data_IF_283561196748
#
_entry.id   IF_283561196748
#
_cell.length_a   1.000
_cell.length_b   1.000
_cell.length_c   1.000
_cell.angle_alpha   90.00
_cell.angle_beta   90.00
_cell.angle_gamma   90.00
#
_symmetry.space_group_name_H-M   'P 1'
#
loop_
_entity.id
_entity.type
_entity.pdbx_description
1 polymer ?
#
# COMPACT_ATOMS: atom_id res chain seq x y z
N UNK A 1 -38.16 -25.63 -19.79
CA UNK A 1 -38.96 -25.83 -18.53
C UNK A 1 -40.02 -26.56 -18.83
N UNK A 2 -40.38 -27.40 -17.74
CA UNK A 2 -41.43 -28.68 -18.03
C UNK A 2 -43.09 -27.39 -17.61
N UNK A 3 -44.17 -28.04 -18.29
CA UNK A 3 -45.47 -27.18 -17.82
C UNK A 3 -45.72 -27.25 -16.50
N UNK A 4 -45.64 -28.30 -15.85
CA UNK A 4 -45.56 -28.43 -14.32
C UNK A 4 -44.52 -27.32 -13.25
N UNK A 5 -43.71 -27.34 -14.00
CA UNK A 5 -42.41 -26.08 -13.37
C UNK A 5 -43.07 -24.76 -13.79
N UNK A 6 -43.28 -24.70 -14.60
CA UNK A 6 -44.13 -22.85 -14.97
C UNK A 6 -45.19 -22.63 -14.42
N UNK A 7 -46.32 -23.65 -13.92
CA UNK A 7 -47.14 -23.78 -13.58
C UNK A 7 -47.43 -23.50 -11.97
N UNK A 8 -46.25 -24.11 -11.33
CA UNK A 8 -45.85 -23.59 -9.96
C UNK A 8 -45.49 -22.13 -10.08
N UNK A 9 -44.53 -21.56 -10.66
CA UNK A 9 -44.16 -20.71 -10.60
C UNK A 9 -45.30 -19.24 -10.91
N UNK A 10 -46.28 -19.74 -11.95
CA UNK A 10 -46.97 -18.82 -12.09
C UNK A 10 -48.05 -18.70 -11.36
N UNK A 11 -48.13 -19.78 -10.20
CA UNK A 11 -49.32 -19.74 -9.20
C UNK A 11 -48.82 -18.96 -8.17
N UNK A 12 -47.49 -19.29 -7.57
CA UNK A 12 -46.77 -18.40 -6.63
C UNK A 12 -46.75 -16.89 -7.18
N UNK A 13 -46.51 -16.48 -7.82
CA UNK A 13 -46.46 -15.28 -8.69
C UNK A 13 -47.78 -14.32 -8.70
N UNK A 14 -49.03 -14.93 -8.38
CA UNK A 14 -50.31 -14.87 -8.73
C UNK A 14 -50.94 -13.29 -7.55
N UNK A 15 -51.33 -12.58 -7.75
CA UNK A 15 -52.03 -11.55 -6.86
C UNK A 15 -53.45 -11.16 -7.42
N UNK A 16 -54.11 -10.88 -5.99
CA UNK A 16 -55.66 -10.61 -6.35
C UNK A 16 -55.70 -9.62 -7.56
N UNK A 17 -54.80 -8.63 -7.14
CA UNK A 17 -54.71 -7.46 -7.82
C UNK A 17 -54.30 -7.65 -9.64
N UNK A 18 -53.47 -8.86 -9.44
CA UNK A 18 -52.46 -8.98 -11.05
C UNK A 18 -52.69 -10.76 -10.85
N UNK A 19 -53.90 -11.19 -11.40
CA UNK A 19 -53.61 -12.81 -11.84
C UNK A 19 -52.91 -13.15 -12.72
N UNK A 20 -52.11 -12.25 -13.67
CA UNK A 20 -51.01 -13.04 -14.87
C UNK A 20 -50.34 -12.19 -14.54
N UNK A 21 -49.45 -12.09 -13.23
CA UNK A 21 -48.49 -11.21 -13.15
C UNK A 21 -46.72 -12.08 -13.41
N UNK A 22 -46.71 -13.14 -13.64
CA UNK A 22 -45.87 -14.28 -14.09
C UNK A 22 -45.91 -13.45 -15.33
N UNK A 23 -46.92 -13.86 -16.42
CA UNK A 23 -46.53 -13.76 -17.80
C UNK A 23 -46.34 -12.14 -17.93
N UNK A 24 -46.53 -11.53 -17.50
CA UNK A 24 -46.80 -10.23 -17.15
C UNK A 24 -44.97 -9.62 -17.33
N UNK A 25 -44.49 -10.09 -16.49
CA UNK A 25 -42.62 -10.16 -16.41
C UNK A 25 -42.25 -10.56 -17.51
N UNK A 26 -42.54 -11.74 -17.59
CA UNK A 26 -41.78 -12.17 -18.92
C UNK A 26 -42.13 -11.97 -20.15
N UNK A 27 -43.49 -10.80 -20.34
CA UNK A 27 -43.51 -10.58 -21.97
C UNK A 27 -42.94 -9.26 -21.36
N UNK A 28 -42.35 -8.48 -20.50
CA UNK A 28 -42.32 -6.94 -20.83
C UNK A 28 -40.81 -7.78 -20.41
N UNK A 29 -40.17 -8.30 -20.02
CA UNK A 29 -38.69 -8.83 -20.00
C UNK A 29 -38.44 -9.28 -21.43
N UNK A 30 -39.46 -9.75 -22.51
CA UNK A 30 -38.93 -10.28 -23.71
C UNK A 30 -39.16 -8.70 -24.50
N UNK A 31 -40.25 -8.00 -24.34
CA UNK A 31 -40.58 -6.80 -25.22
C UNK A 31 -39.11 -5.86 -24.93
N UNK A 32 -38.75 -5.86 -23.83
CA UNK A 32 -37.93 -4.64 -23.30
C UNK A 32 -36.63 -5.00 -24.28
N UNK A 33 -36.18 -6.11 -24.21
CA UNK A 33 -35.14 -7.17 -24.89
C UNK A 33 -35.45 -6.55 -26.31
N UNK A 34 -35.84 -6.90 -26.64
CA UNK A 34 -36.40 -6.35 -28.46
C UNK A 34 -36.13 -5.66 -28.60
N UNK A 35 -37.16 -4.60 -27.74
CA UNK A 35 -36.89 -3.36 -27.92
C UNK A 35 -35.46 -2.48 -27.86
N UNK A 36 -34.47 -3.14 -26.77
CA UNK A 36 -33.43 -2.61 -27.32
C UNK A 36 -32.39 -2.75 -28.51
N UNK A 37 -32.55 -4.40 -28.91
CA UNK A 37 -31.79 -4.83 -29.90
C UNK A 37 -31.86 -4.14 -31.21
N UNK A 38 -33.84 -3.85 -31.25
CA UNK A 38 -34.15 -3.16 -32.68
C UNK A 38 -33.91 -1.83 -32.59
N UNK A 39 -33.49 -1.07 -32.00
CA UNK A 39 -33.53 0.43 -31.65
C UNK A 39 -34.20 1.36 -30.95
N UNK A 40 -34.71 0.86 -29.82
CA UNK A 40 -35.60 1.75 -28.96
C UNK A 40 -34.35 2.07 -27.73
N UNK A 41 -34.71 2.79 -27.03
CA UNK A 41 -34.19 3.31 -25.80
C UNK A 41 -33.87 2.64 -24.92
N UNK A 42 -32.04 2.50 -25.07
CA UNK A 42 -31.08 1.96 -24.06
C UNK A 42 -31.69 1.77 -22.56
N UNK A 43 -32.00 0.35 -22.10
CA UNK A 43 -31.67 0.81 -20.51
C UNK A 43 -30.37 1.41 -20.00
N UNK A 44 -30.15 2.42 -19.14
CA UNK A 44 -29.71 2.80 -18.33
C UNK A 44 -29.85 2.43 -17.05
N UNK A 45 -28.83 1.71 -16.67
CA UNK A 45 -28.51 1.32 -15.64
C UNK A 45 -27.79 2.31 -14.15
N UNK A 46 -28.54 2.97 -13.60
CA UNK A 46 -27.35 3.90 -12.91
C UNK A 46 -27.44 3.67 -11.27
N UNK A 47 -26.41 3.19 -11.27
CA UNK A 47 -25.81 3.12 -9.59
C UNK A 47 -26.02 4.12 -9.07
N UNK A 48 -26.38 4.29 -7.74
CA UNK A 48 -26.16 5.46 -6.50
C UNK A 48 -24.30 5.62 -6.60
N UNK A 49 -24.33 7.23 -6.81
CA UNK A 49 -22.84 7.33 -6.95
C UNK A 49 -22.30 6.73 -5.32
N UNK A 50 -22.64 6.62 -4.52
CA UNK A 50 -21.58 5.82 -3.20
C UNK A 50 -21.35 4.37 -3.91
N UNK A 51 -22.37 3.50 -4.54
CA UNK A 51 -21.83 2.76 -5.22
C UNK A 51 -21.30 2.31 -6.47
N UNK A 52 -21.06 3.02 -7.12
CA UNK A 52 -20.29 3.75 -8.31
C UNK A 52 -18.42 3.94 -7.71
N UNK A 53 -18.27 4.44 -6.62
CA UNK A 53 -17.24 5.04 -6.04
C UNK A 53 -16.62 3.72 -5.34
N UNK A 54 -17.45 3.20 -4.52
CA UNK A 54 -17.01 2.01 -3.89
C UNK A 54 -16.65 0.66 -5.08
N UNK A 55 -17.49 0.52 -6.06
CA UNK A 55 -17.03 -0.45 -6.79
C UNK A 55 -15.93 -0.27 -7.76
N UNK A 56 -16.15 1.25 -8.38
CA UNK A 56 -15.19 1.86 -9.41
C UNK A 56 -13.66 1.82 -8.52
N UNK A 57 -13.44 2.04 -7.36
CA UNK A 57 -12.13 1.73 -6.92
C UNK A 57 -12.03 0.63 -6.82
N UNK A 58 -12.54 -0.51 -6.83
CA UNK A 58 -11.93 -1.62 -6.50
C UNK A 58 -11.39 -2.12 -8.14
N UNK A 59 -12.02 -1.65 -9.09
CA UNK A 59 -11.66 -2.12 -10.43
C UNK A 59 -10.19 -1.58 -10.74
N UNK A 60 -9.95 -0.30 -10.05
CA UNK A 60 -8.79 0.43 -10.55
C UNK A 60 -8.02 0.01 -9.92
N UNK A 61 -8.03 -0.74 -8.64
CA UNK A 61 -7.04 -1.74 -7.43
C UNK A 61 -6.81 -3.09 -8.26
N UNK A 62 -7.79 -3.52 -8.65
CA UNK A 62 -7.22 -4.54 -9.56
C UNK A 62 -6.93 -4.58 -10.44
N UNK A 63 -7.27 -3.86 -11.82
CA UNK A 63 -6.17 -3.49 -12.84
C UNK A 63 -4.77 -3.75 -12.50
N UNK A 64 -4.46 -2.64 -11.34
CA UNK A 64 -3.14 -2.13 -10.80
C UNK A 64 -2.30 -3.13 -10.77
N UNK A 65 -3.20 -4.17 -9.53
CA UNK A 65 -2.71 -5.64 -9.11
C UNK A 65 -2.05 -6.54 -10.18
N UNK A 66 -3.42 -6.79 -10.82
CA UNK A 66 -2.72 -7.62 -11.96
C UNK A 66 -1.48 -7.33 -12.78
N UNK A 67 -1.55 -5.85 -13.65
CA UNK A 67 -0.32 -5.15 -13.89
C UNK A 67 0.54 -5.51 -13.42
N UNK A 68 0.98 -5.83 -11.81
CA UNK A 68 2.62 -5.76 -11.41
C UNK A 68 2.44 -6.96 -11.48
N UNK A 69 1.17 -8.54 -11.16
CA UNK A 69 1.71 -9.92 -11.23
C UNK A 69 1.52 -10.23 -12.42
N UNK A 70 1.29 -9.94 -13.49
CA UNK A 70 1.75 -10.22 -14.70
C UNK A 70 2.71 -10.13 -15.07
N UNK A 71 3.50 -8.92 -14.35
CA UNK A 71 4.91 -8.49 -14.90
C UNK A 71 6.06 -9.49 -14.05
N UNK A 72 5.09 -9.98 -12.29
CA UNK A 72 6.36 -10.95 -11.86
C UNK A 72 6.21 -12.31 -12.45
N UNK A 73 5.03 -12.62 -13.04
CA UNK A 73 4.84 -13.75 -13.56
C UNK A 73 5.92 -13.42 -15.25
N UNK A 74 6.00 -12.77 -15.90
CA UNK A 74 6.63 -12.55 -17.63
C UNK A 74 8.07 -12.87 -16.97
N UNK A 75 8.29 -12.33 -15.19
CA UNK A 75 9.93 -12.08 -15.31
C UNK A 75 10.63 -13.55 -14.11
N UNK A 76 9.34 -14.44 -13.80
CA UNK A 76 8.97 -15.72 -12.86
C UNK A 76 9.65 -15.34 -11.71
N UNK A 77 8.68 -14.37 -11.40
CA UNK A 77 9.08 -13.72 -9.90
C UNK A 77 8.03 -13.92 -9.01
N UNK A 78 7.43 -14.86 -9.11
CA UNK A 78 5.86 -14.86 -8.27
C UNK A 78 6.19 -16.06 -7.03
N UNK A 79 6.69 -16.68 -7.33
CA UNK A 79 7.38 -17.77 -5.65
C UNK A 79 8.22 -17.45 -5.23
N UNK A 80 8.93 -16.73 -5.92
CA UNK A 80 10.60 -15.69 -5.35
C UNK A 80 9.68 -15.40 -3.78
N UNK A 81 10.62 -15.50 -2.40
CA UNK A 81 10.67 -14.39 -1.20
C UNK A 81 10.48 -13.13 -1.57
N UNK A 82 8.85 -12.33 -1.47
CA UNK A 82 8.31 -10.63 -1.82
C UNK A 82 8.46 -9.74 -0.91
N UNK A 83 9.13 -9.13 -0.65
CA UNK A 83 9.09 -8.15 -0.01
C UNK A 83 7.79 -6.63 -0.45
N UNK A 84 7.17 -6.13 0.39
CA UNK A 84 6.59 -4.94 -0.15
C UNK A 84 6.05 -3.98 0.58
N UNK A 85 6.66 -2.89 0.00
CA UNK A 85 7.51 -1.87 1.20
C UNK A 85 6.60 -0.63 0.48
N UNK A 86 5.34 -0.45 0.71
CA UNK A 86 5.06 1.47 0.81
C UNK A 86 6.01 2.53 1.43
N UNK A 87 6.35 3.45 0.73
CA UNK A 87 7.61 4.39 0.54
C UNK A 87 7.34 5.38 -0.46
N UNK A 88 8.27 6.36 0.13
CA UNK A 88 8.94 7.14 -0.84
C UNK A 88 9.86 6.38 -1.87
N UNK A 89 9.13 5.82 -2.82
CA UNK A 89 10.02 5.35 -3.99
C UNK A 89 11.45 5.93 -3.83
N UNK A 90 11.88 6.59 -4.13
CA UNK A 90 13.10 7.39 -4.20
C UNK A 90 14.01 7.41 -3.08
N UNK A 91 13.49 7.12 -1.56
CA UNK A 91 14.23 6.63 -1.03
C UNK A 91 15.10 4.92 -0.95
N UNK A 92 14.16 4.45 -1.45
CA UNK A 92 14.57 2.41 -1.47
C UNK A 92 15.77 2.76 -2.37
N UNK A 93 15.81 3.28 -3.95
CA UNK A 93 16.35 3.05 -5.55
C UNK A 93 17.66 3.56 -4.74
N UNK A 94 17.70 5.25 -3.73
CA UNK A 94 18.77 5.89 -3.43
C UNK A 94 19.37 4.88 -2.44
N UNK A 95 18.82 4.47 -0.84
CA UNK A 95 19.41 3.34 -0.43
C UNK A 95 20.29 2.24 -0.96
N UNK A 96 19.58 1.78 -2.39
CA UNK A 96 19.89 0.38 -2.43
C UNK A 96 21.70 0.54 -3.70
N UNK A 97 21.34 2.01 -4.11
CA UNK A 97 22.17 2.43 -5.18
C UNK A 97 23.19 3.59 -5.73
N UNK A 98 22.69 4.65 -4.22
CA UNK A 98 23.49 6.08 -4.62
C UNK A 98 24.62 5.87 -3.82
N UNK A 99 25.11 5.06 -2.72
CA UNK A 99 26.64 5.17 -2.52
C UNK A 99 27.06 5.05 -3.60
N UNK A 100 26.74 3.79 -4.07
CA UNK A 100 27.99 2.89 -5.34
C UNK A 100 27.75 3.83 -6.47
N UNK A 101 26.70 4.08 -7.25
CA UNK A 101 26.25 5.17 -8.54
C UNK A 101 27.17 6.79 -8.28
N UNK A 102 27.34 7.10 -7.61
CA UNK A 102 27.88 8.31 -6.96
C UNK A 102 29.20 8.40 -6.12
N UNK A 103 29.79 7.50 -5.98
CA UNK A 103 31.09 7.52 -5.52
C UNK A 103 32.25 8.64 -6.20
N UNK A 104 32.22 8.68 -7.13
CA UNK A 104 33.04 10.16 -7.89
C UNK A 104 32.57 11.25 -7.51
N UNK A 105 31.29 11.93 -7.30
CA UNK A 105 30.80 13.11 -6.73
C UNK A 105 30.66 13.26 -5.12
N UNK A 106 30.91 12.24 -4.41
CA UNK A 106 30.54 11.98 -3.00
C UNK A 106 32.00 11.15 -3.00
N UNK A 107 33.00 11.31 -2.78
CA UNK A 107 34.15 9.93 -2.19
C UNK A 107 34.49 10.14 -1.08
N UNK A 108 33.86 11.01 -0.38
CA UNK A 108 34.05 10.95 1.18
C UNK A 108 32.61 11.27 2.34
N UNK A 109 31.68 11.57 1.64
CA UNK A 109 30.70 12.09 2.45
C UNK A 109 29.78 10.63 2.81
N UNK A 110 29.22 10.82 4.39
CA UNK A 110 28.65 9.93 4.51
C UNK A 110 27.51 9.87 3.93
N UNK A 111 26.13 8.81 4.14
CA UNK A 111 24.73 8.66 3.08
C UNK A 111 24.41 9.88 2.99
N UNK A 112 24.04 10.59 4.39
CA UNK A 112 22.75 11.45 4.48
C UNK A 112 23.40 12.54 3.29
N UNK A 113 24.99 13.24 3.24
CA UNK A 113 24.65 14.39 2.15
C UNK A 113 24.37 13.94 0.93
N UNK A 114 24.99 12.48 0.45
CA UNK A 114 24.02 12.11 -0.91
C UNK A 114 22.16 12.17 -0.72
N UNK A 115 21.91 12.05 0.13
CA UNK A 115 20.25 11.74 0.23
C UNK A 115 20.32 13.22 0.32
N UNK A 116 20.29 14.10 0.52
CA UNK A 116 19.96 16.12 0.85
C UNK A 116 20.34 16.36 -0.77
N UNK A 117 21.77 15.72 -1.33
CA UNK A 117 21.71 16.27 -2.74
C UNK A 117 20.69 15.69 -3.44
N UNK A 118 20.62 14.30 -3.83
CA UNK A 118 19.22 13.73 -4.11
C UNK A 118 17.69 14.67 -3.99
N UNK A 119 17.42 14.86 -2.62
CA UNK A 119 16.23 15.66 -2.74
C UNK A 119 15.97 16.90 -3.14
N UNK A 120 17.09 17.34 -3.77
CA UNK A 120 17.06 18.75 -4.31
C UNK A 120 16.78 18.41 -5.96
N UNK A 121 15.28 19.67 -6.43
CA UNK A 121 15.30 19.36 -7.20
C UNK A 121 16.16 19.66 -8.44
N UNK A 122 17.14 20.53 -8.42
CA UNK A 122 18.40 20.60 -9.55
C UNK A 122 19.23 20.05 -9.43
N UNK A 123 18.91 18.88 -8.88
CA UNK A 123 20.12 17.68 -9.31
C UNK A 123 19.66 16.28 -9.95
N UNK A 124 18.95 16.40 -11.00
CA UNK A 124 18.17 15.67 -11.98
C UNK A 124 19.40 14.54 -12.21
N UNK A 125 20.54 14.91 -13.10
CA UNK A 125 21.48 14.17 -13.39
C UNK A 125 21.98 13.26 -12.37
N UNK A 126 22.44 13.43 -10.83
CA UNK A 126 22.30 12.39 -9.93
C UNK A 126 21.18 11.55 -9.97
N UNK A 127 20.33 11.89 -10.03
CA UNK A 127 19.20 11.01 -9.89
C UNK A 127 19.31 10.09 -11.28
N UNK A 128 19.68 10.51 -12.35
CA UNK A 128 19.19 9.57 -13.08
C UNK A 128 20.65 8.45 -13.67
N UNK A 129 21.76 9.06 -12.82
CA UNK A 129 22.67 7.96 -12.49
C UNK A 129 22.58 6.86 -11.61
N UNK A 130 21.66 7.32 -10.79
CA UNK A 130 21.12 6.06 -9.82
C UNK A 130 20.36 5.56 -9.94
N UNK A 131 19.13 6.37 -10.91
CA UNK A 131 17.98 5.38 -11.61
C UNK A 131 18.87 4.69 -12.89
N UNK A 132 19.92 3.90 -13.80
CA UNK A 132 20.72 3.66 -14.62
C UNK A 132 21.66 3.03 -14.16
N UNK A 133 22.05 2.80 -13.25
CA UNK A 133 22.74 1.83 -12.24
C UNK A 133 21.57 0.89 -12.04
N UNK A 134 20.50 1.48 -11.07
CA UNK A 134 19.40 0.40 -10.38
C UNK A 134 18.59 -0.30 -11.75
N UNK A 135 18.73 0.56 -12.56
CA UNK A 135 17.98 -0.42 -13.83
C UNK A 135 18.73 -1.43 -14.54
N UNK A 136 20.24 -1.40 -14.30
CA UNK A 136 20.95 -2.35 -14.88
C UNK A 136 20.97 -3.24 -14.19
N UNK A 137 20.96 -2.98 -12.94
CA UNK A 137 21.16 -4.29 -11.89
C UNK A 137 19.38 -4.63 -11.48
N UNK A 138 18.48 -4.87 -12.28
CA UNK A 138 17.77 -5.58 -11.64
C UNK A 138 15.87 -4.75 -11.09
N UNK A 139 16.43 -3.34 -11.65
CA UNK A 139 15.10 -2.44 -11.33
C UNK A 139 14.31 -2.61 -12.61
N UNK A 140 12.85 -2.88 -12.29
CA UNK A 140 11.76 -2.89 -13.17
C UNK A 140 11.26 -1.87 -12.24
N UNK A 141 10.53 -0.14 -13.42
CA UNK A 141 9.56 0.39 -12.97
C UNK A 141 8.56 -0.10 -14.10
N UNK A 142 7.10 0.13 -13.49
CA UNK A 142 6.00 0.43 -13.69
C UNK A 142 4.94 1.27 -13.29
N UNK A 143 5.04 1.70 -14.28
CA UNK A 143 4.17 3.30 -14.39
C UNK A 143 2.49 3.12 -14.46
N UNK A 144 1.98 3.47 -13.60
CA UNK A 144 0.26 3.10 -13.07
C UNK A 144 -0.22 3.64 -14.70
N UNK A 145 -1.13 2.86 -15.18
CA UNK A 145 -1.94 3.05 -16.11
C UNK A 145 -3.83 2.71 -15.86
N UNK A 146 -3.67 2.62 -14.54
CA UNK A 146 -4.85 1.44 -14.22
C UNK A 146 -6.33 3.01 -13.55
N UNK A 147 -5.39 4.15 -13.22
CA UNK A 147 -6.00 5.57 -12.43
C UNK A 147 -6.47 5.60 -10.97
N UNK A 148 -5.13 4.15 -10.54
CA UNK A 148 -4.85 4.13 -9.11
C UNK A 148 -3.54 5.66 -8.82
N UNK A 149 -3.25 5.94 -9.99
CA UNK A 149 -1.64 7.12 -9.60
C UNK A 149 -0.40 6.31 -8.85
N UNK A 150 -0.46 5.08 -8.27
CA UNK A 150 0.09 4.47 -7.67
C UNK A 150 1.51 3.88 -8.47
N UNK A 151 2.99 4.16 -8.96
CA UNK A 151 4.05 3.66 -9.45
C UNK A 151 4.28 2.61 -8.77
N UNK A 152 4.93 1.46 -9.59
CA UNK A 152 5.90 0.99 -8.64
C UNK A 152 7.18 0.18 -9.62
N UNK A 153 8.08 0.00 -8.22
CA UNK A 153 9.39 -0.68 -8.76
C UNK A 153 9.68 -1.79 -8.22
N UNK A 154 10.36 -2.81 -8.84
CA UNK A 154 10.34 -3.90 -8.63
C UNK A 154 12.27 -4.13 -8.62
N UNK A 155 12.19 -5.20 -7.51
CA UNK A 155 14.20 -4.77 -7.68
C UNK A 155 14.67 -6.72 -7.31
N UNK A 156 14.36 -7.55 -8.28
CA UNK A 156 14.82 -8.43 -8.69
C UNK A 156 16.86 -8.67 -8.36
N UNK A 157 16.53 -9.11 -7.04
CA UNK A 157 18.04 -8.95 -6.06
C UNK A 157 18.85 -9.93 -6.50
N UNK A 158 18.63 -11.15 -7.22
CA UNK A 158 19.61 -12.12 -8.18
C UNK A 158 19.78 -11.46 -9.16
N UNK A 159 19.74 -10.59 -9.73
CA UNK A 159 20.44 -9.49 -10.54
C UNK A 159 20.89 -8.77 -10.21
N UNK A 160 21.05 -8.34 -9.22
CA UNK A 160 22.62 -7.40 -8.73
C UNK A 160 23.89 -7.81 -9.23
N UNK A 161 24.06 -6.84 -9.75
CA UNK A 161 25.85 -6.92 -10.30
C UNK A 161 26.24 -6.78 -9.12
N UNK A 162 27.69 -7.48 -9.22
CA UNK A 162 28.95 -7.33 -7.90
C UNK A 162 29.41 -5.70 -7.67
N UNK A 163 28.90 -5.71 -6.98
CA UNK A 163 29.26 -3.83 -5.84
C UNK A 163 28.46 -2.91 -6.49
N UNK A 164 26.80 -3.22 -6.90
CA UNK A 164 26.20 -2.55 -7.51
C UNK A 164 25.34 -1.69 -6.16
N UNK A 165 24.74 -2.89 -5.48
CA UNK A 165 24.49 -2.54 -3.92
C UNK A 165 24.99 -2.43 -2.67
N UNK A 166 24.21 -1.26 -1.96
CA UNK A 166 25.17 -0.74 -0.74
C UNK A 166 24.54 -1.67 0.39
N UNK A 167 23.65 -2.85 0.43
CA UNK A 167 24.07 -4.08 0.96
C UNK A 167 24.27 -5.01 0.59
N UNK A 168 24.78 -6.02 1.20
CA UNK A 168 25.04 -7.89 0.86
C UNK A 168 23.96 -8.49 0.93
N UNK A 169 23.68 -9.49 0.12
CA UNK A 169 23.15 -10.71 0.33
C UNK A 169 24.14 -11.72 1.26
N UNK A 170 23.08 -13.01 2.08
CA UNK A 170 23.68 -14.14 2.44
C UNK A 170 24.46 -14.71 1.46
N UNK A 171 25.68 -15.00 1.11
CA UNK A 171 26.39 -15.98 0.14
C UNK A 171 25.86 -16.88 -0.38
N UNK A 172 24.84 -17.35 0.60
CA UNK A 172 24.69 -19.33 0.09
C UNK A 172 23.26 -19.81 0.19
N UNK A 173 22.38 -18.03 -0.51
CA UNK A 173 21.10 -18.28 -0.84
C UNK A 173 20.71 -19.02 -1.71
N UNK A 174 19.88 -19.71 -2.36
CA UNK A 174 19.32 -20.59 -3.36
C UNK A 174 18.60 -19.32 -4.24
N UNK A 175 19.07 -19.34 -5.70
CA UNK A 175 18.76 -18.74 -6.48
C UNK A 175 17.22 -18.67 -6.21
N UNK A 176 15.86 -19.35 -6.10
CA UNK A 176 14.53 -19.32 -6.00
C UNK A 176 14.27 -18.57 -5.03
N UNK A 177 15.47 -18.51 -3.68
CA UNK A 177 15.07 -18.04 -2.35
C UNK A 177 16.25 -16.64 -1.70
N UNK A 178 16.63 -16.26 -2.88
CA UNK A 178 17.19 -14.56 -3.29
C UNK A 178 15.65 -13.96 -3.45
N UNK A 179 15.61 -12.87 -2.90
CA UNK A 179 14.45 -12.28 -2.22
C UNK A 179 14.01 -11.28 -3.74
N UNK A 180 12.52 -10.90 -4.03
CA UNK A 180 12.20 -9.45 -4.64
C UNK A 180 11.56 -8.81 -4.10
N UNK A 181 11.83 -7.18 -4.23
CA UNK A 181 11.37 -6.57 -3.17
C UNK A 181 10.24 -5.58 -4.40
N UNK A 182 9.48 -5.34 -3.56
CA UNK A 182 8.48 -4.30 -4.47
C UNK A 182 7.87 -2.88 -3.68
N UNK A 183 8.27 -1.88 -4.73
CA UNK A 183 8.25 -0.36 -4.14
C UNK A 183 6.80 -0.25 -4.25
N UNK A 184 6.20 0.13 -3.20
CA UNK A 184 4.97 1.03 -4.40
C UNK A 184 4.88 2.86 -3.58
N UNK A 185 4.48 3.52 -4.67
CA UNK A 185 4.23 5.32 -3.99
C UNK A 185 3.35 4.59 -2.81
N UNK A 186 2.88 5.66 -1.76
CA UNK A 186 2.38 6.20 -0.91
C UNK A 186 0.43 5.71 -1.97
N UNK A 187 -0.19 5.15 -1.18
CA UNK A 187 -1.65 5.42 -1.40
C UNK A 187 -2.10 6.23 -0.04
N UNK A 188 -3.27 6.92 -0.89
CA UNK A 188 -4.06 7.40 -0.06
C UNK A 188 -5.46 7.61 0.82
N UNK A 189 -5.49 7.34 1.71
CA UNK A 189 -7.11 6.88 2.66
C UNK A 189 -7.26 5.39 2.12
N UNK A 190 -8.23 5.42 1.91
CA UNK A 190 -9.10 3.90 1.83
C UNK A 190 -8.53 3.40 0.82
N UNK A 191 -7.88 3.80 -0.73
CA UNK A 191 -7.23 3.12 -1.71
C UNK A 191 -5.85 2.29 -0.87
N UNK A 192 -5.69 2.41 -0.03
CA UNK A 192 -4.42 1.35 0.59
C UNK A 192 -4.90 0.07 1.24
N UNK A 193 -6.54 0.02 1.24
CA UNK A 193 -6.82 -0.88 1.55
C UNK A 193 -7.35 -1.63 -0.34
N UNK A 194 -7.95 -0.86 -0.93
CA UNK A 194 -8.05 -1.15 -2.30
C UNK A 194 -6.80 -2.04 -3.25
N UNK A 195 -5.86 -1.09 -3.31
CA UNK A 195 -4.75 -1.60 -3.57
C UNK A 195 -4.02 -2.98 -3.16
N UNK A 196 -3.86 -2.94 -1.76
CA UNK A 196 -3.23 -3.68 -0.93
C UNK A 196 -4.33 -5.73 -0.86
N UNK A 197 -5.04 -5.28 -0.61
CA UNK A 197 -6.19 -6.29 -0.66
C UNK A 197 -7.07 -6.69 -2.07
N UNK A 198 -6.43 -6.06 -3.25
CA UNK A 198 -6.09 -6.63 -4.69
C UNK A 198 -5.19 -7.56 -4.78
N UNK A 199 -3.90 -6.94 -4.65
CA UNK A 199 -2.47 -7.45 -4.85
C UNK A 199 -2.55 -8.30 -4.05
N UNK A 200 -3.27 -8.84 -2.65
CA UNK A 200 -2.50 -10.10 -2.25
C UNK A 200 -4.18 -11.09 -2.40
N UNK A 201 -4.89 -11.13 -3.43
CA UNK A 201 -5.38 -12.04 -4.02
C UNK A 201 -4.63 -12.67 -5.07
N UNK A 202 -5.08 -14.20 -5.08
CA UNK A 202 -4.36 -14.93 -5.81
C UNK A 202 -4.46 -14.78 -7.06
N UNK A 203 -2.96 -14.78 -7.82
CA UNK A 203 -3.00 -14.36 -9.03
C UNK A 203 -4.10 -15.81 -10.43
N UNK A 204 -4.57 -15.16 -10.95
CA UNK A 204 -5.27 -16.14 -12.35
C UNK A 204 -5.16 -15.77 -13.81
N UNK A 205 -4.42 -15.78 -13.84
CA UNK A 205 -4.01 -16.22 -15.41
C UNK A 205 -5.22 -16.01 -16.55
N UNK A 206 -5.95 -16.42 -17.28
CA UNK A 206 -6.95 -16.54 -18.01
C UNK A 206 -7.81 -18.07 -17.73
N UNK A 207 -7.99 -17.42 -16.19
CA UNK A 207 -9.11 -18.78 -15.39
C UNK A 207 -8.89 -19.62 -15.45
N UNK A 208 -7.03 -19.80 -15.15
CA UNK A 208 -6.28 -20.47 -14.85
C UNK A 208 -6.35 -20.96 -12.99
N UNK A 209 -5.46 -22.69 -12.24
CA UNK A 209 -5.86 -22.53 -11.42
C UNK A 209 -4.76 -21.29 -10.67
N UNK A 210 -5.49 -20.61 -9.45
CA UNK A 210 -4.77 -19.60 -8.88
C UNK A 210 -3.07 -19.97 -8.19
N UNK A 211 -2.33 -18.82 -8.33
CA UNK A 211 -1.63 -18.97 -7.96
C UNK A 211 -0.90 -17.66 -6.82
N UNK A 212 -0.71 -18.64 -5.82
CA UNK A 212 -0.49 -17.68 -4.58
C UNK A 212 1.14 -17.13 -4.80
N UNK A 213 1.23 -16.03 -4.71
CA UNK A 213 2.21 -15.18 -4.10
C UNK A 213 3.14 -15.23 -2.99
N UNK A 214 4.30 -16.00 -3.13
CA UNK A 214 5.37 -16.35 -1.71
C UNK A 214 5.22 -14.16 -0.91
N UNK A 215 4.93 -13.90 -0.40
CA UNK A 215 4.84 -12.78 0.56
C UNK A 215 5.68 -13.05 1.73
N UNK A 216 6.55 -12.65 1.82
CA UNK A 216 7.40 -12.63 3.36
C UNK A 216 7.55 -11.32 4.55
N UNK A 217 6.83 -10.46 3.37
CA UNK A 217 7.10 -9.27 4.27
C UNK A 217 6.01 -7.79 3.94
N UNK A 218 5.44 -7.04 4.47
CA UNK A 218 4.94 -5.92 4.09
C UNK A 218 5.04 -4.84 5.01
N UNK A 219 6.05 -3.75 4.42
CA UNK A 219 6.53 -2.39 5.26
C UNK A 219 5.85 -1.26 4.72
N UNK A 220 5.33 -0.52 5.59
CA UNK A 220 4.40 0.72 5.65
C UNK A 220 5.38 2.02 6.23
N UNK A 221 5.69 2.59 5.61
CA UNK A 221 6.61 3.65 5.83
C UNK A 221 5.50 5.12 5.75
N UNK A 222 5.02 6.22 6.49
CA UNK A 222 4.69 7.20 6.18
C UNK A 222 4.86 8.45 6.86
N UNK A 223 4.23 9.57 6.17
CA UNK A 223 4.54 10.99 6.82
C UNK A 223 3.33 10.97 7.97
N UNK A 224 3.36 11.27 9.14
CA UNK A 224 2.19 11.39 10.20
C UNK A 224 1.88 12.88 10.87
N UNK A 225 0.57 12.78 11.58
CA UNK A 225 0.89 14.22 12.79
C UNK A 225 1.15 13.78 14.41
N UNK A 226 2.25 14.28 14.62
CA UNK A 226 3.04 13.63 15.97
C UNK A 226 2.26 14.16 17.01
N UNK A 227 1.36 13.33 18.22
CA UNK A 227 1.05 14.11 19.52
C UNK A 227 1.76 14.34 20.23
N UNK A 228 3.10 13.80 20.18
CA UNK A 228 3.93 14.54 21.27
C UNK A 228 5.38 14.15 20.57
N UNK A 229 6.36 15.56 20.73
CA UNK A 229 7.32 15.79 19.85
C UNK A 229 7.29 16.62 18.95
N UNK A 230 8.35 16.64 17.94
CA UNK A 230 8.38 17.68 17.17
C UNK A 230 8.71 16.86 15.24
N UNK A 231 9.33 17.82 14.40
CA UNK A 231 9.13 17.56 13.26
C UNK A 231 10.26 16.75 12.66
N UNK A 232 10.07 15.50 12.34
CA UNK A 232 10.96 14.60 11.91
C UNK A 232 11.22 13.29 12.97
N UNK A 233 10.72 13.80 14.19
CA UNK A 233 10.59 12.12 15.34
C UNK A 233 9.94 11.34 14.72
N UNK A 234 10.09 9.72 15.25
CA UNK A 234 9.37 8.60 14.85
C UNK A 234 8.18 8.09 15.20
N UNK A 235 7.49 7.68 15.01
CA UNK A 235 6.59 6.73 15.77
C UNK A 235 6.17 5.68 15.19
N UNK A 236 6.43 4.60 15.75
CA UNK A 236 6.21 3.09 15.69
C UNK A 236 5.13 2.23 16.40
N UNK A 237 4.13 2.62 15.85
CA UNK A 237 3.11 1.71 16.26
C UNK A 237 2.73 0.36 16.63
N UNK A 238 1.93 0.26 17.59
CA UNK A 238 1.94 -1.15 18.60
C UNK A 238 -0.34 -1.04 17.83
N UNK A 239 -0.51 -0.35 17.43
CA UNK A 239 -1.81 -0.50 16.81
C UNK A 239 -2.41 0.24 16.34
N UNK A 240 -3.10 0.20 15.30
CA UNK A 240 -4.26 1.46 14.52
C UNK A 240 -5.54 1.43 15.48
N UNK A 241 -5.95 3.00 15.55
CA UNK A 241 -7.59 3.16 15.97
C UNK A 241 -7.84 3.94 14.96
N UNK A 242 -9.12 3.24 14.37
CA UNK A 242 -9.98 3.79 13.60
C UNK A 242 -11.05 4.98 13.97
N UNK A 243 -10.78 6.26 13.68
CA UNK A 243 -11.61 7.32 14.30
C UNK A 243 -12.81 7.51 13.67
N UNK A 244 -13.77 7.58 14.10
CA UNK A 244 -15.07 7.07 14.09
C UNK A 244 -16.03 6.01 13.76
N UNK A 245 -15.09 4.98 14.06
CA UNK A 245 -15.63 3.39 14.15
C UNK A 245 -15.27 2.57 15.35
N UNK A 246 -15.64 1.62 15.32
CA UNK A 246 -15.62 0.79 16.62
C UNK A 246 -14.30 -0.19 16.12
N UNK A 247 -13.98 -0.21 15.00
CA UNK A 247 -12.51 -1.08 14.33
C UNK A 247 -11.35 -0.56 14.87
N UNK A 248 -10.41 -1.41 15.21
CA UNK A 248 -9.29 -1.13 15.84
C UNK A 248 -8.26 -2.44 15.59
N UNK A 249 -7.19 -2.11 14.93
CA UNK A 249 -5.92 -3.62 14.79
C UNK A 249 -4.45 -3.54 15.87
N UNK A 250 -4.57 -4.35 16.97
CA UNK A 250 -3.12 -4.49 17.23
C UNK A 250 -2.27 -4.69 16.12
N UNK A 251 -0.96 -4.57 15.92
CA UNK A 251 -0.03 -4.99 15.12
C UNK A 251 1.41 -5.57 16.31
N UNK A 252 1.40 -7.08 15.52
CA UNK A 252 2.69 -7.13 15.75
C UNK A 252 4.09 -6.73 15.01
N UNK A 253 4.11 -5.75 15.61
CA UNK A 253 5.26 -4.55 14.45
C UNK A 253 6.07 -5.33 14.93
N UNK A 254 7.31 -5.94 13.52
CA UNK A 254 8.39 -6.45 13.34
C UNK A 254 9.57 -5.17 13.89
N UNK A 255 9.21 -3.57 13.92
CA UNK A 255 9.72 -3.19 14.48
C UNK A 255 9.74 -2.46 15.69
N UNK A 256 10.76 -2.32 16.36
CA UNK A 256 10.77 -1.80 18.27
C UNK A 256 11.42 -0.24 18.18
N UNK A 257 11.05 0.44 19.12
CA UNK A 257 12.17 1.29 19.38
C UNK A 257 13.09 1.09 19.28
N UNK A 258 14.08 0.47 19.60
CA UNK A 258 15.42 -0.11 19.46
C UNK A 258 15.73 -0.17 18.42
N UNK A 259 15.32 -0.94 17.30
CA UNK A 259 16.18 -0.73 16.24
C UNK A 259 16.57 0.95 15.43
N UNK A 260 15.69 1.95 16.52
CA UNK A 260 15.93 3.21 15.79
C UNK A 260 17.17 4.47 17.02
N UNK A 261 17.15 3.08 17.81
CA UNK A 261 17.80 4.10 18.86
C UNK A 261 19.26 4.83 17.92
N UNK A 262 20.14 5.94 19.40
CA UNK A 262 21.45 6.21 19.03
C UNK A 262 21.12 7.19 17.49
N UNK A 263 20.04 7.64 16.63
CA UNK A 263 19.97 8.08 15.91
C UNK A 263 20.25 9.52 15.82
N UNK A 264 20.10 10.46 17.19
CA UNK A 264 19.50 11.69 17.55
C UNK A 264 18.05 12.17 17.29
N UNK A 265 16.76 11.21 16.89
CA UNK A 265 15.75 11.67 16.71
C UNK A 265 14.65 11.23 17.85
N UNK A 266 13.56 11.97 18.55
CA UNK A 266 13.00 11.06 19.14
C UNK A 266 12.00 10.33 19.01
N UNK A 267 11.84 8.81 19.35
CA UNK A 267 11.08 8.06 18.94
C UNK A 267 9.97 7.31 20.06
N UNK A 268 8.85 7.02 19.22
CA UNK A 268 7.79 7.32 19.91
C UNK A 268 7.38 5.84 19.44
N UNK A 269 6.69 5.09 20.90
CA UNK A 269 5.95 3.61 20.54
C UNK A 269 5.00 3.87 21.33
N UNK A 270 3.39 3.26 20.30
CA UNK A 270 2.25 3.35 20.80
C UNK A 270 1.01 3.33 19.84
N UNK A 271 -0.40 3.56 19.94
CA UNK A 271 -1.09 3.35 19.57
C UNK A 271 -1.12 4.66 18.41
N UNK A 272 -1.45 4.23 17.29
CA UNK A 272 -1.66 5.24 15.85
C UNK A 272 -3.05 5.76 15.46
N UNK A 273 -3.67 6.96 15.34
CA UNK A 273 -4.87 7.05 15.11
C UNK A 273 -4.94 7.29 13.63
N UNK A 274 -5.78 6.49 12.63
CA UNK A 274 -6.09 6.77 11.45
C UNK A 274 -7.58 7.31 11.23
N UNK A 275 -7.05 8.61 10.77
CA UNK A 275 -8.31 9.67 10.76
C UNK A 275 -8.85 9.71 9.16
N UNK A 276 -9.96 9.88 8.68
CA UNK A 276 -11.02 10.42 7.65
C UNK A 276 -9.91 11.21 6.69
N UNK A 277 -9.30 12.06 7.69
CA UNK A 277 -9.12 13.66 6.89
C UNK A 277 -8.19 14.43 7.70
N UNK A 278 -7.39 15.19 7.83
CA UNK A 278 -6.56 16.17 8.47
C UNK A 278 -7.77 17.58 8.43
N UNK A 279 -8.75 17.73 7.59
CA UNK A 279 -9.83 18.71 7.75
C UNK A 279 -10.62 18.40 9.06
N UNK A 280 -10.88 17.40 9.60
CA UNK A 280 -11.86 16.88 9.96
C UNK A 280 -11.55 16.65 11.64
N UNK A 281 -9.83 16.93 11.92
CA UNK A 281 -9.14 17.14 13.42
C UNK A 281 -9.49 18.35 14.07
N UNK A 282 -9.73 18.67 15.12
CA UNK A 282 -9.56 20.00 16.08
C UNK A 282 -9.32 19.74 17.28
N UNK A 283 -8.49 20.11 17.97
CA UNK A 283 -7.26 19.97 19.26
C UNK A 283 -7.85 19.27 20.30
N UNK A 284 -9.55 19.43 20.56
CA UNK A 284 -9.78 18.87 21.91
C UNK A 284 -10.14 17.10 21.50
N UNK A 285 -10.23 16.51 20.11
CA UNK A 285 -10.20 15.47 20.00
C UNK A 285 -9.14 14.52 19.55
N UNK A 286 -7.87 15.73 19.21
CA UNK A 286 -6.39 15.15 19.29
C UNK A 286 -6.12 15.15 20.79
N UNK A 287 -6.46 15.85 21.86
CA UNK A 287 -6.40 15.52 23.21
C UNK A 287 -7.15 14.84 23.80
N UNK A 288 -8.24 14.33 23.25
CA UNK A 288 -8.86 13.36 23.50
C UNK A 288 -8.19 11.71 23.77
N UNK A 289 -7.80 11.76 22.10
CA UNK A 289 -6.63 10.45 21.81
C UNK A 289 -5.68 10.12 22.33
N UNK A 290 -5.32 11.38 22.89
CA UNK A 290 -3.39 11.39 23.37
C UNK A 290 -3.43 11.13 24.76
N UNK A 291 -4.63 12.17 25.56
CA UNK A 291 -4.98 11.95 27.05
C UNK A 291 -5.58 10.61 27.13
N UNK A 292 -6.66 9.90 26.63
CA UNK A 292 -7.17 9.30 27.09
C UNK A 292 -6.51 7.83 27.01
N UNK A 293 -6.91 6.83 27.90
CA UNK A 293 -6.64 5.39 27.59
C UNK A 293 -6.25 4.81 26.80
N UNK A 294 -6.35 5.91 25.38
CA UNK A 294 -5.84 5.35 23.95
C UNK A 294 -4.19 5.61 23.82
N UNK A 295 -4.05 6.52 24.35
CA UNK A 295 -2.35 7.24 24.44
C UNK A 295 -1.78 7.22 23.09
N UNK A 296 -2.35 7.86 22.33
CA UNK A 296 -2.29 7.73 21.26
C UNK A 296 -1.01 8.72 20.87
N UNK A 297 -0.15 8.29 20.37
CA UNK A 297 1.34 8.99 19.61
C UNK A 297 1.29 9.79 18.84
N UNK A 298 0.49 9.68 18.13
CA UNK A 298 0.42 10.32 15.84
C UNK A 298 -1.14 9.19 15.46
N UNK A 299 -0.91 10.50 14.60
CA UNK A 299 -2.55 10.63 13.15
C UNK A 299 -1.89 10.44 11.73
N UNK A 300 -2.43 9.73 11.38
CA UNK A 300 -2.13 9.07 9.69
C UNK A 300 -3.50 9.01 9.03
N UNK A 301 -3.89 8.46 7.69
CA UNK A 301 -4.40 8.71 7.20
C UNK A 301 -4.72 7.00 6.71
N UNK A 302 -3.70 5.94 6.75
CA UNK A 302 -3.43 5.19 5.63
C UNK A 302 -3.76 3.75 6.37
N UNK A 303 -3.27 3.26 7.81
CA UNK A 303 -2.58 2.40 8.70
C UNK A 303 -3.99 1.33 8.92
N UNK A 304 -5.05 1.75 9.52
CA UNK A 304 -6.47 0.94 9.84
C UNK A 304 -6.28 0.30 8.11
N UNK A 305 -6.48 0.85 6.97
CA UNK A 305 -6.82 0.32 5.73
C UNK A 305 -5.65 -0.45 5.16
N UNK A 306 -4.44 -1.21 5.71
CA UNK A 306 -3.09 -1.55 5.11
C UNK A 306 -3.51 -2.50 6.01
N UNK A 307 -3.64 -2.41 7.30
CA UNK A 307 -3.91 -3.51 8.06
C UNK A 307 -5.11 -4.68 8.21
N UNK A 308 -5.74 -3.75 8.01
CA UNK A 308 -7.09 -4.50 7.16
C UNK A 308 -7.35 -5.09 6.39
N UNK A 309 -6.06 -5.19 5.52
CA UNK A 309 -6.13 -5.97 4.34
C UNK A 309 -5.24 -7.02 4.13
N UNK A 310 -3.88 -6.53 5.15
CA UNK A 310 -2.72 -8.00 5.44
C UNK A 310 -4.06 -8.69 6.26
N UNK A 311 -4.40 -8.03 7.35
CA UNK A 311 -4.98 -9.15 8.24
C UNK A 311 -6.29 -10.48 7.50
N UNK A 312 -6.82 -9.90 6.61
CA UNK A 312 -7.87 -10.27 5.84
C UNK A 312 -7.26 -11.45 5.19
N UNK A 313 -5.70 -11.26 4.41
CA UNK A 313 -5.32 -11.76 3.56
C UNK A 313 -4.39 -13.11 4.04
N UNK A 314 -3.69 -12.73 5.00
CA UNK A 314 -2.84 -13.51 5.85
C UNK A 314 -3.92 -14.52 6.99
N UNK A 315 -5.13 -13.90 7.81
CA UNK A 315 -5.88 -14.67 8.98
C UNK A 315 -6.86 -15.47 8.34
N UNK A 316 -7.76 -14.89 7.39
CA UNK A 316 -9.10 -15.16 6.97
C UNK A 316 -8.58 -15.43 5.24
N UNK A 317 -8.34 -15.05 4.66
CA UNK A 317 -8.48 -15.74 3.22
C UNK A 317 -7.17 -16.39 3.45
N UNK A 318 -6.19 -16.37 4.05
CA UNK A 318 -5.20 -17.46 3.92
C UNK A 318 -4.59 -17.73 2.96
N UNK A 319 -4.61 -16.27 1.50
CA UNK A 319 -4.35 -15.89 0.38
C UNK A 319 -2.69 -15.58 0.17
N UNK A 320 -2.22 -14.97 1.71
CA UNK A 320 -0.79 -15.39 1.86
C UNK A 320 -0.24 -15.91 3.40
N UNK A 321 1.06 -16.17 3.33
CA UNK A 321 1.38 -16.56 4.56
C UNK A 321 0.71 -15.84 6.16
N UNK A 322 0.40 -16.66 6.68
CA UNK A 322 0.03 -16.29 8.13
C UNK A 322 1.09 -15.76 9.46
N UNK A 323 2.40 -16.06 9.13
CA UNK A 323 4.02 -15.50 9.32
C UNK A 323 4.50 -14.40 8.62
N UNK A 324 3.55 -13.51 7.99
CA UNK A 324 3.91 -12.73 7.46
C UNK A 324 4.28 -11.40 8.22
N UNK A 325 6.06 -11.21 7.97
CA UNK A 325 6.39 -10.14 8.69
C UNK A 325 5.91 -8.81 8.60
N UNK A 326 5.27 -8.03 8.96
CA UNK A 326 4.59 -6.38 9.02
C UNK A 326 5.58 -5.61 9.61
N UNK A 327 5.60 -4.22 9.38
CA UNK A 327 6.47 -3.31 9.85
C UNK A 327 5.71 -1.97 9.37
N UNK A 328 5.49 -1.34 10.42
CA UNK A 328 5.12 0.02 10.57
C UNK A 328 5.75 1.14 10.95
N UNK A 329 6.22 2.39 10.46
CA UNK A 329 6.95 3.31 10.88
C UNK A 329 6.24 4.56 9.96
N UNK A 330 6.51 5.55 11.27
CA UNK A 330 6.43 7.39 10.56
C UNK A 330 6.75 8.08 10.72
N UNK A 331 7.07 9.19 10.23
CA UNK A 331 8.05 10.09 10.82
C UNK A 331 7.10 11.10 10.65
N UNK A 332 7.15 12.28 11.96
CA UNK A 332 6.07 13.82 12.24
C UNK A 332 6.58 14.51 10.78
N UNK A 333 5.86 14.72 10.54
CA UNK A 333 5.64 15.94 9.20
C UNK A 333 5.12 16.97 9.65
N UNK A 334 4.43 17.37 11.30
CA UNK A 334 3.88 18.03 11.74
C UNK A 334 3.24 18.27 13.39
N UNK A 335 3.42 18.39 14.15
CA UNK A 335 2.70 18.66 15.25
C UNK A 335 1.34 19.00 15.16
N UNK A 336 0.02 18.66 14.87
CA UNK A 336 -1.29 19.33 15.40
C UNK A 336 -1.93 19.99 16.35
N UNK A 337 -1.25 19.80 17.50
CA UNK A 337 -1.63 20.16 18.75
C UNK A 337 -0.84 21.85 19.17
N UNK A 338 0.54 21.89 17.86
CA UNK A 338 1.43 22.67 18.27
C UNK A 338 0.69 24.16 17.43
N UNK A 339 0.23 25.41 17.43
CA UNK A 339 0.09 26.55 16.65
C UNK A 339 1.35 26.89 16.06
N UNK A 340 1.23 26.79 14.24
CA UNK A 340 2.12 27.23 13.41
C UNK A 340 3.54 25.93 13.41
N UNK A 341 2.86 24.71 13.79
CA UNK A 341 3.54 23.72 13.14
C UNK A 341 2.63 22.63 12.69
N UNK A 342 1.41 23.00 11.81
CA UNK A 342 0.58 22.21 11.20
C UNK A 342 1.44 22.01 9.82
N UNK A 343 0.27 20.89 9.17
CA UNK A 343 0.87 20.79 7.31
C UNK A 343 1.04 22.35 6.98
N UNK A 344 -0.01 23.43 7.25
CA UNK A 344 0.02 24.55 6.60
C UNK A 344 1.40 25.50 6.78
N UNK A 345 1.97 25.41 7.77
CA UNK A 345 3.12 25.90 8.09
C UNK A 345 4.69 25.66 7.04
N UNK A 346 4.15 24.75 5.79
CA UNK A 346 5.47 24.60 5.10
C UNK A 346 5.98 22.78 5.05
N UNK A 347 6.12 22.56 3.99
CA UNK A 347 6.90 21.08 3.94
C UNK A 347 7.71 21.03 4.71
N UNK A 348 8.38 19.71 5.52
CA UNK A 348 9.54 19.33 6.45
C UNK A 348 10.79 19.81 5.80
N UNK A 349 10.97 19.84 4.16
CA UNK A 349 12.22 20.26 3.51
C UNK A 349 13.27 19.05 3.80
N UNK A 350 14.31 19.74 4.23
CA UNK A 350 15.40 18.73 4.09
C UNK A 350 15.51 18.01 5.97
N UNK A 351 14.95 18.45 6.33
CA UNK A 351 14.28 18.03 7.94
C UNK A 351 14.16 16.67 7.84
N UNK A 352 13.14 15.98 6.74
CA UNK A 352 12.69 14.85 6.22
C UNK A 352 13.32 14.04 5.99
N UNK A 353 14.78 14.53 5.29
CA UNK A 353 15.39 13.58 4.78
C UNK A 353 15.80 12.21 5.91
N UNK A 354 16.31 13.22 6.77
CA UNK A 354 17.19 11.99 7.66
C UNK A 354 16.25 10.74 8.34
N UNK A 355 14.98 10.95 8.94
CA UNK A 355 13.90 10.10 9.16
C UNK A 355 13.66 9.07 7.93
N UNK A 356 13.62 9.73 6.62
CA UNK A 356 12.85 9.02 5.34
C UNK A 356 13.76 7.61 5.29
N UNK A 357 15.39 7.97 5.22
CA UNK A 357 16.36 6.97 5.28
C UNK A 357 16.73 6.55 6.22
N UNK A 358 16.21 6.60 7.26
CA UNK A 358 16.49 6.25 8.80
C UNK A 358 15.51 4.98 9.07
N UNK A 359 14.41 4.81 8.57
CA UNK A 359 13.23 4.02 8.33
C UNK A 359 13.92 2.98 7.02
N UNK A 360 13.90 3.72 5.74
CA UNK A 360 13.88 2.82 4.63
C UNK A 360 15.46 1.65 4.86
N UNK A 361 16.64 2.26 5.59
CA UNK A 361 17.79 1.89 6.18
C UNK A 361 17.22 0.58 7.18
N UNK A 362 16.60 0.74 7.76
CA UNK A 362 16.05 -0.54 8.46
C UNK A 362 15.32 -1.59 7.82
N UNK A 363 14.54 -1.49 6.93
CA UNK A 363 13.51 -1.88 6.71
C UNK A 363 14.54 -2.55 5.95
N UNK A 364 15.51 -2.33 4.44
CA UNK A 364 16.53 -3.02 4.25
C UNK A 364 17.17 -3.79 4.74
N UNK A 365 17.74 -3.64 5.59
CA UNK A 365 18.77 -4.32 6.70
C UNK A 365 18.21 -5.70 7.29
N UNK A 366 16.63 -5.71 7.43
CA UNK A 366 15.72 -6.91 8.24
C UNK A 366 15.82 -7.63 7.09
N UNK A 367 15.34 -6.67 5.68
CA UNK A 367 14.77 -7.62 4.48
C UNK A 367 16.12 -8.74 4.01
N UNK A 368 17.44 -7.71 4.14
CA UNK A 368 18.88 -8.31 3.45
C UNK A 368 18.91 -9.52 4.47
N UNK A 369 19.02 -8.99 5.81
CA UNK A 369 18.88 -10.17 7.14
C UNK A 369 18.28 -11.56 6.98
N UNK A 370 16.84 -11.13 6.02
CA UNK A 370 16.11 -12.01 6.37
C UNK A 370 16.24 -13.71 5.94
N UNK A 371 15.93 -14.51 7.11
CA UNK A 371 16.43 -15.98 7.12
C UNK A 371 14.68 -16.70 6.31
N UNK A 372 14.44 -17.21 5.47
CA UNK A 372 13.19 -17.88 4.59
C UNK A 372 12.95 -19.40 4.69
#
# INVERSE_FOLDING_TARGET
>A
RSFDEVLEIYNKLKSKARPHRFLSIIYWLGKLAIEEETGGEKRIITFSMLLRERLGHHIHGDRWANTIKEVLAKKNLLHRPLHIISANMHSVVNSLFARKALTKEFPNNGSLDIYKALSQEKNNDLRDKVLQLAMKNGMISIDDTSGTNIDVQLFDLANLGRDACCYDLPEDLPNGKIPVILVMDYAFGEQAFETIDELLKPYRPNDEEPVFMNIASISIMGKAGILEGGKGDLMIPTAHIFEGTADNYPIDNAFSRADFEDNGLQILEGPMVTVLGTSLQNKDILHFFKESTWQAIGLEMEGVHYQKAIQAASKIRKSIGEDVVTRYAYYASDNPLESGSTLASGGLGTTGVKPTYLITDIILKQIFNFKP
#
